data_IF_573887507706
#
_entry.id   IF_573887507706
#
_cell.length_a   1.000
_cell.length_b   1.000
_cell.length_c   1.000
_cell.angle_alpha   90.00
_cell.angle_beta   90.00
_cell.angle_gamma   90.00
#
_symmetry.space_group_name_H-M   'P 1'
#
loop_
_entity.id
_entity.type
_entity.pdbx_description
1 polymer ?
#
# COMPACT_ATOMS: atom_id res chain seq x y z
N UNK A 1 -0.33 -8.57 -9.68
CA UNK A 1 1.19 -7.80 -9.39
C UNK A 1 1.05 -8.21 -7.81
N UNK A 2 2.35 -8.06 -7.43
CA UNK A 2 2.48 -8.14 -5.81
C UNK A 2 3.35 -6.74 -5.29
N UNK A 3 3.18 -6.02 -4.55
CA UNK A 3 4.37 -5.06 -4.20
C UNK A 3 4.52 -4.92 -2.67
N UNK A 4 5.72 -5.35 -2.12
CA UNK A 4 6.12 -5.38 -1.13
C UNK A 4 6.07 -4.46 0.32
N UNK A 5 5.95 -4.27 1.55
CA UNK A 5 6.00 -3.14 2.59
C UNK A 5 7.09 -2.84 2.41
N UNK A 6 7.48 -1.68 3.02
CA UNK A 6 8.62 -0.75 3.40
C UNK A 6 9.73 -1.70 4.66
N UNK A 7 10.66 -2.44 4.09
CA UNK A 7 11.82 -3.41 4.58
C UNK A 7 11.50 -4.55 3.68
N UNK A 8 10.73 -5.16 3.07
CA UNK A 8 10.19 -6.12 2.40
C UNK A 8 11.13 -6.21 1.21
N UNK A 9 11.02 -7.81 0.58
CA UNK A 9 11.54 -7.53 -0.80
C UNK A 9 10.61 -8.82 -1.34
N UNK A 10 10.93 -8.80 -3.06
CA UNK A 10 10.44 -9.96 -4.16
C UNK A 10 10.53 -11.13 -3.20
N UNK A 11 11.42 -11.71 -2.42
CA UNK A 11 12.10 -13.02 -2.68
C UNK A 11 11.26 -13.27 -1.30
N UNK A 12 11.22 -12.31 -0.51
CA UNK A 12 10.12 -12.66 0.77
C UNK A 12 8.38 -12.84 0.72
N UNK A 13 8.30 -12.12 -0.59
CA UNK A 13 7.00 -12.32 -1.24
C UNK A 13 7.00 -13.49 -1.73
N UNK A 14 7.77 -14.09 -2.37
CA UNK A 14 7.63 -15.22 -3.53
C UNK A 14 7.98 -16.98 -2.39
N UNK A 15 7.95 -16.41 -0.72
CA UNK A 15 8.61 -17.64 0.07
C UNK A 15 9.84 -17.98 -0.34
N UNK A 16 10.60 -17.02 -0.84
CA UNK A 16 12.17 -17.67 -1.06
C UNK A 16 13.13 -16.99 0.12
N UNK A 17 14.05 -17.66 0.53
CA UNK A 17 15.67 -16.71 0.80
C UNK A 17 16.03 -15.56 0.20
N UNK A 18 16.49 -14.93 1.06
CA UNK A 18 17.26 -13.63 -0.16
C UNK A 18 18.74 -13.78 -0.18
N UNK A 19 18.67 -12.57 -1.60
CA UNK A 19 19.80 -12.90 -2.09
C UNK A 19 21.27 -12.56 -1.41
N UNK A 20 21.25 -12.32 -0.07
CA UNK A 20 22.02 -12.03 0.57
C UNK A 20 21.34 -12.32 2.30
N UNK A 21 22.43 -13.08 3.38
CA UNK A 21 21.92 -13.39 4.78
C UNK A 21 21.43 -12.79 5.22
N UNK A 22 21.63 -11.41 5.50
CA UNK A 22 20.96 -9.95 6.12
C UNK A 22 19.69 -9.26 5.45
N UNK A 23 19.64 -10.04 3.93
CA UNK A 23 18.32 -9.45 3.54
C UNK A 23 17.25 -10.48 2.90
N UNK A 24 17.34 -11.58 4.25
CA UNK A 24 16.65 -12.99 4.41
C UNK A 24 15.02 -11.89 4.91
N UNK A 25 14.32 -11.44 4.20
CA UNK A 25 12.53 -11.00 4.73
C UNK A 25 12.39 -12.18 5.82
N UNK A 26 10.93 -12.08 5.80
CA UNK A 26 10.00 -13.33 6.69
C UNK A 26 9.34 -14.03 5.20
N UNK A 27 10.34 -15.04 4.68
CA UNK A 27 9.89 -15.70 3.92
C UNK A 27 8.73 -16.65 4.18
N UNK A 28 9.30 -16.91 5.47
CA UNK A 28 8.31 -18.17 5.78
C UNK A 28 6.82 -18.21 6.49
N UNK A 29 7.18 -16.71 6.60
CA UNK A 29 5.45 -16.16 7.42
C UNK A 29 4.35 -16.21 6.52
N UNK A 30 3.53 -16.77 6.28
CA UNK A 30 2.49 -17.00 5.21
C UNK A 30 1.57 -15.07 5.62
N UNK A 31 2.00 -14.17 6.47
CA UNK A 31 1.46 -13.60 6.88
C UNK A 31 1.64 -12.43 5.79
N UNK A 32 3.10 -12.25 5.03
CA UNK A 32 3.47 -11.63 4.06
C UNK A 32 4.03 -12.23 2.83
N UNK A 33 3.95 -13.90 2.51
CA UNK A 33 4.27 -14.05 1.77
C UNK A 33 3.47 -14.22 0.58
N UNK A 34 2.93 -12.75 0.03
CA UNK A 34 2.05 -12.99 -1.10
C UNK A 34 1.77 -13.51 -1.96
N UNK A 35 2.70 -13.32 -2.61
CA UNK A 35 3.04 -14.63 -4.22
C UNK A 35 3.22 -15.35 -3.79
N UNK A 36 3.44 -16.18 -2.79
CA UNK A 36 3.36 -17.65 -2.71
C UNK A 36 1.90 -18.24 -2.25
N UNK A 37 1.08 -17.21 -2.01
CA UNK A 37 -0.02 -17.33 -1.24
C UNK A 37 -1.11 -17.53 -2.43
N UNK A 38 -1.41 -16.54 -3.21
CA UNK A 38 -1.87 -16.49 -4.75
C UNK A 38 -1.28 -17.72 -5.65
N UNK A 39 -0.02 -17.95 -5.94
CA UNK A 39 0.03 -19.05 -6.66
C UNK A 39 -0.68 -20.56 -6.11
N UNK A 40 -0.65 -20.69 -4.71
CA UNK A 40 -1.21 -21.92 -4.39
C UNK A 40 -3.39 -21.85 -4.44
N UNK A 41 -3.14 -20.26 -5.19
CA UNK A 41 -4.98 -19.75 -5.23
C UNK A 41 -5.21 -20.60 -6.86
N UNK A 42 -4.10 -20.87 -7.47
CA UNK A 42 -3.75 -21.40 -9.16
C UNK A 42 -3.81 -20.05 -9.66
N UNK A 43 -3.29 -18.70 -9.33
CA UNK A 43 -3.50 -17.79 -9.96
C UNK A 43 -1.88 -17.79 -10.57
N UNK A 44 -1.57 -17.34 -11.45
CA UNK A 44 -0.07 -16.68 -11.57
C UNK A 44 0.65 -15.14 -11.32
N UNK A 45 1.36 -15.50 -9.94
CA UNK A 45 2.08 -14.27 -8.77
C UNK A 45 2.94 -13.61 -9.53
N UNK A 46 3.43 -12.02 -9.94
CA UNK A 46 4.65 -11.55 -10.09
C UNK A 46 4.85 -10.61 -8.94
N UNK A 47 6.22 -11.11 -8.92
CA UNK A 47 6.45 -9.92 -7.00
C UNK A 47 7.98 -8.76 -7.92
N UNK A 48 7.64 -8.04 -7.10
CA UNK A 48 8.45 -6.78 -7.70
C UNK A 48 9.19 -6.31 -6.30
N UNK A 49 10.15 -5.98 -6.98
CA UNK A 49 10.77 -4.76 -5.02
C UNK A 49 10.38 -3.39 -5.60
N UNK A 50 10.79 -3.06 -4.18
CA UNK A 50 10.94 -1.46 -4.27
C UNK A 50 11.80 -0.81 -4.49
N UNK A 51 12.13 0.10 -5.35
CA UNK A 51 13.91 1.19 -4.95
C UNK A 51 14.53 0.79 -3.94
N UNK A 52 15.82 0.40 -3.57
CA UNK A 52 16.52 0.64 -2.92
C UNK A 52 16.23 -0.39 -1.47
N UNK A 53 15.37 -1.55 -2.37
CA UNK A 53 15.02 -2.92 -1.29
C UNK A 53 15.24 -4.21 -1.81
N UNK A 54 15.91 -5.09 -0.92
CA UNK A 54 15.91 -6.38 -1.58
C UNK A 54 17.43 -6.17 -2.66
N UNK A 55 17.20 -6.96 -3.75
CA UNK A 55 18.36 -7.33 -5.05
C UNK A 55 18.65 -5.55 -5.48
N UNK A 56 17.57 -4.53 -5.00
CA UNK A 56 17.73 -3.04 -5.82
C UNK A 56 18.38 -2.49 -4.23
N UNK A 57 18.91 -3.53 -3.52
CA UNK A 57 19.82 -2.49 -2.07
C UNK A 57 21.17 -2.43 -2.28
N UNK A 58 21.96 -0.99 -1.76
CA UNK A 58 23.40 -1.23 -1.90
C UNK A 58 23.66 -1.86 -1.18
N UNK A 59 24.50 -0.99 -0.02
CA UNK A 59 25.63 -1.72 0.84
C UNK A 59 24.78 -2.65 2.76
N UNK A 60 23.52 -2.41 1.77
CA UNK A 60 22.73 -3.21 3.54
C UNK A 60 23.15 -4.43 3.63
N UNK A 61 23.63 -5.42 2.54
CA UNK A 61 23.93 -6.60 2.16
C UNK A 61 24.87 -6.73 3.93
N UNK A 62 25.90 -6.09 3.65
CA UNK A 62 27.32 -5.96 4.25
C UNK A 62 26.92 -5.60 5.99
N UNK A 63 25.93 -4.56 6.32
CA UNK A 63 25.89 -4.00 7.54
C UNK A 63 24.07 -4.14 8.30
N UNK A 64 23.10 -3.43 7.57
CA UNK A 64 22.13 -2.81 8.12
C UNK A 64 20.83 -3.82 7.89
N UNK A 65 21.24 -4.25 6.94
CA UNK A 65 19.92 -5.59 6.67
C UNK A 65 19.02 -5.04 5.63
N UNK A 66 17.59 -5.24 6.50
CA UNK A 66 16.28 -4.75 5.75
C UNK A 66 16.01 -2.96 6.09
N UNK A 67 16.88 -2.35 6.98
CA UNK A 67 17.23 -1.26 7.46
C UNK A 67 17.65 -0.32 5.71
N UNK A 68 16.96 -0.76 4.63
CA UNK A 68 17.47 -0.10 3.73
C UNK A 68 17.70 1.83 3.38
N UNK A 69 18.20 2.50 2.94
CA UNK A 69 18.16 4.18 2.61
C UNK A 69 17.48 4.05 1.93
N UNK A 70 16.30 4.47 1.72
CA UNK A 70 15.01 4.83 0.58
C UNK A 70 15.21 6.36 0.76
N UNK A 71 15.89 7.02 1.22
CA UNK A 71 15.92 8.39 1.56
C UNK A 71 17.02 9.08 0.95
N UNK A 72 18.74 8.59 0.87
CA UNK A 72 19.32 8.96 -0.10
C UNK A 72 18.98 8.55 -1.48
N UNK A 73 18.25 7.94 -1.58
CA UNK A 73 17.62 7.67 -3.34
C UNK A 73 16.72 8.81 -3.64
N UNK A 74 16.05 8.79 -2.43
CA UNK A 74 14.54 9.44 -2.94
C UNK A 74 15.56 11.07 -2.93
N UNK A 75 16.45 11.32 -2.32
CA UNK A 75 16.92 12.58 -2.13
C UNK A 75 17.84 13.16 -3.82
N UNK A 76 18.61 11.84 -4.43
CA UNK A 76 19.55 12.25 -5.84
C UNK A 76 17.59 11.88 -6.79
N UNK A 77 16.47 11.61 -6.63
CA UNK A 77 15.91 11.74 -7.70
C UNK A 77 14.98 12.76 -7.54
N UNK A 78 14.86 13.72 -5.92
CA UNK A 78 14.18 14.99 -5.87
C UNK A 78 14.78 16.00 -6.45
N UNK A 79 16.28 16.11 -6.19
CA UNK A 79 17.31 17.29 -7.23
C UNK A 79 16.94 16.55 -8.26
N UNK A 80 16.68 15.90 -9.10
CA UNK A 80 16.75 16.06 -10.34
C UNK A 80 15.15 15.94 -11.04
N UNK A 81 14.16 16.80 -10.11
CA UNK A 81 12.81 16.89 -10.52
C UNK A 81 11.91 15.77 -10.70
N UNK A 82 11.98 14.56 -10.19
CA UNK A 82 11.61 13.59 -9.94
C UNK A 82 11.36 13.17 -8.69
N UNK A 83 10.56 12.14 -8.09
CA UNK A 83 10.38 11.14 -6.82
C UNK A 83 10.61 9.86 -6.89
N UNK A 84 10.67 9.57 -5.69
CA UNK A 84 10.81 7.57 -5.67
C UNK A 84 9.40 7.23 -5.38
N UNK A 85 8.44 7.63 -5.32
CA UNK A 85 7.46 7.23 -5.64
C UNK A 85 7.34 7.39 -7.21
N UNK A 86 7.12 8.53 -8.14
CA UNK A 86 7.49 8.48 -9.91
C UNK A 86 8.73 7.16 -9.81
N UNK A 87 9.60 7.12 -9.89
CA UNK A 87 10.22 6.30 -9.78
C UNK A 87 10.12 4.82 -10.19
N UNK A 88 9.32 4.56 -8.67
CA UNK A 88 9.14 3.22 -8.36
C UNK A 88 7.64 2.92 -9.41
N UNK A 89 6.77 3.91 -9.21
CA UNK A 89 5.88 3.62 -10.49
C UNK A 89 6.21 3.45 -11.97
N UNK A 90 6.96 4.28 -12.05
CA UNK A 90 7.72 3.71 -13.56
C UNK A 90 8.05 2.69 -13.90
N UNK A 91 9.15 2.19 -12.86
CA UNK A 91 9.47 0.46 -13.21
C UNK A 91 8.46 -0.36 -13.15
N UNK A 92 7.53 -0.36 -12.21
CA UNK A 92 6.36 -0.92 -11.81
C UNK A 92 5.56 -1.25 -12.97
N UNK A 93 5.19 -0.33 -13.46
CA UNK A 93 4.65 0.25 -15.00
C UNK A 93 5.00 -0.81 -15.84
N UNK A 94 6.24 -0.93 -16.01
CA UNK A 94 6.72 -1.48 -17.09
C UNK A 94 6.75 -3.55 -17.03
N UNK A 95 6.92 -3.48 -15.98
CA UNK A 95 6.26 -4.89 -14.96
C UNK A 95 4.67 -5.39 -15.59
N UNK A 96 4.03 -3.98 -15.14
CA UNK A 96 2.61 -4.32 -15.74
C UNK A 96 2.43 -4.65 -16.95
N UNK A 97 3.00 -3.79 -17.80
CA UNK A 97 3.29 -4.20 -19.50
C UNK A 97 3.45 -5.22 -20.35
N UNK A 98 4.92 -5.50 -19.84
CA UNK A 98 5.39 -6.56 -19.48
C UNK A 98 3.94 -7.86 -18.63
N UNK A 99 3.41 -8.20 -18.22
CA UNK A 99 2.47 -9.06 -17.89
C UNK A 99 1.24 -9.13 -18.50
N UNK A 100 0.87 -8.09 -19.83
CA UNK A 100 0.05 -7.59 -20.45
C UNK A 100 0.49 -8.78 -21.86
N UNK A 101 1.31 -9.01 -22.18
CA UNK A 101 1.98 -9.73 -23.15
C UNK A 101 2.21 -11.50 -23.10
N UNK A 102 2.12 -11.61 -21.80
CA UNK A 102 1.83 -12.47 -21.91
C UNK A 102 1.21 -13.92 -21.67
N UNK A 103 1.20 -14.83 -22.44
CA UNK A 103 -0.12 -15.53 -23.40
C UNK A 103 -0.79 -15.97 -22.33
N UNK A 104 0.00 -16.53 -20.86
CA UNK A 104 -0.90 -17.19 -19.90
C UNK A 104 -1.11 -16.23 -18.81
N UNK A 105 -1.16 -15.40 -19.30
CA UNK A 105 -1.33 -14.36 -17.86
C UNK A 105 -3.08 -13.78 -18.91
N UNK A 106 -4.28 -14.20 -18.19
CA UNK A 106 -5.29 -13.58 -18.62
C UNK A 106 -5.10 -11.59 -18.33
N UNK A 107 -4.93 -11.24 -19.75
CA UNK A 107 -5.13 -10.01 -19.52
C UNK A 107 -5.94 -8.67 -19.19
N UNK A 108 -7.17 -9.74 -19.27
CA UNK A 108 -8.20 -8.52 -18.43
C UNK A 108 -8.79 -9.20 -16.93
N UNK A 109 -7.68 -9.66 -16.34
CA UNK A 109 -7.93 -10.05 -14.92
C UNK A 109 -6.54 -10.11 -14.55
N UNK A 110 -5.77 -9.25 -14.60
CA UNK A 110 -4.95 -8.66 -13.69
C UNK A 110 -5.19 -7.61 -12.60
N UNK A 111 -4.46 -8.33 -11.80
CA UNK A 111 -4.89 -7.99 -10.03
C UNK A 111 -3.40 -6.87 -9.98
N UNK A 112 -3.74 -5.92 -9.32
CA UNK A 112 -2.39 -5.36 -8.70
C UNK A 112 -2.87 -5.28 -6.98
N UNK A 113 -2.10 -6.09 -5.71
CA UNK A 113 -2.01 -5.62 -4.85
C UNK A 113 -0.55 -5.22 -4.01
N UNK A 114 -1.03 -4.34 -3.17
CA UNK A 114 0.39 -3.53 -2.10
C UNK A 114 0.07 -3.75 -0.89
N UNK A 115 0.51 -3.69 -0.53
CA UNK A 115 0.90 -4.04 1.17
C UNK A 115 1.70 -3.02 2.18
N UNK A 116 1.14 -2.13 2.61
CA UNK A 116 2.26 -0.92 3.47
C UNK A 116 2.72 0.13 2.12
N UNK A 117 3.87 0.34 2.18
CA UNK A 117 4.41 1.36 0.98
C UNK A 117 3.85 0.90 -0.22
N UNK A 118 3.78 -0.94 -0.43
CA UNK A 118 3.41 -1.12 -1.69
C UNK A 118 1.84 -0.49 -2.39
N UNK A 119 1.32 -0.36 -1.36
CA UNK A 119 -0.13 0.52 -1.97
C UNK A 119 -0.48 1.88 -2.59
N UNK A 120 1.28 2.62 -2.36
CA UNK A 120 1.44 3.74 -3.17
C UNK A 120 1.55 3.58 -4.68
N UNK A 121 2.84 3.15 -5.09
CA UNK A 121 2.47 2.75 -6.35
C UNK A 121 1.36 2.00 -6.85
N UNK A 122 0.47 1.08 -6.30
CA UNK A 122 -0.41 0.37 -6.72
C UNK A 122 -1.67 1.42 -6.74
N UNK A 123 -1.85 2.45 -6.55
CA UNK A 123 -2.39 3.65 -6.83
C UNK A 123 -2.10 4.45 -8.53
N UNK A 124 -1.11 4.94 -8.36
CA UNK A 124 -0.26 5.59 -9.00
C UNK A 124 -0.83 4.22 -10.46
N UNK A 125 -0.29 3.13 -10.59
CA UNK A 125 -0.73 2.09 -11.71
C UNK A 125 -2.00 2.21 -11.53
N UNK A 126 -2.81 2.18 -11.01
CA UNK A 126 -4.30 2.09 -11.13
C UNK A 126 -4.96 3.21 -11.41
N UNK A 127 -4.26 4.59 -11.64
CA UNK A 127 -4.76 5.71 -11.87
C UNK A 127 -4.18 6.11 -13.32
N UNK A 128 -3.48 5.66 -13.71
CA UNK A 128 -2.40 5.71 -15.13
C UNK A 128 -3.23 4.74 -16.02
N UNK A 129 -3.74 3.26 -15.60
CA UNK A 129 -3.88 2.32 -16.60
C UNK A 129 -5.23 1.66 -15.96
N UNK A 130 -6.16 1.94 -17.05
CA UNK A 130 -7.57 1.25 -16.35
C UNK A 130 -7.63 -0.15 -16.99
N UNK A 131 -6.93 -0.60 -17.76
CA UNK A 131 -6.70 -2.14 -17.80
C UNK A 131 -6.41 -2.83 -16.77
N UNK A 132 -6.54 -2.49 -15.69
CA UNK A 132 -5.88 -3.14 -14.28
C UNK A 132 -7.51 -3.08 -14.05
N UNK A 133 -7.84 -4.69 -13.31
CA UNK A 133 -9.30 -5.38 -13.36
C UNK A 133 -9.52 -5.15 -12.01
N UNK A 134 -8.52 -5.50 -10.87
CA UNK A 134 -8.65 -5.33 -9.46
C UNK A 134 -7.69 -4.76 -8.75
N UNK A 135 -7.69 -4.46 -7.33
CA UNK A 135 -7.15 -3.49 -6.14
C UNK A 135 -7.17 -4.14 -5.15
N UNK A 136 -6.11 -4.67 -4.50
CA UNK A 136 -5.97 -5.16 -2.80
C UNK A 136 -4.84 -3.91 -2.57
N UNK A 137 -5.80 -2.99 -1.56
CA UNK A 137 -5.26 -1.53 -0.98
C UNK A 137 -4.80 -2.24 0.94
N UNK A 138 -3.26 -3.11 1.05
CA UNK A 138 -3.18 -3.50 2.23
C UNK A 138 -2.59 -2.40 3.37
N UNK A 139 -3.38 -1.54 3.71
CA UNK A 139 -2.68 -0.52 4.51
C UNK A 139 -3.79 0.05 4.61
N UNK A 140 -4.05 1.36 5.86
CA UNK A 140 -5.22 1.67 6.43
C UNK A 140 -4.89 2.87 5.46
N UNK A 141 -6.41 3.40 4.78
CA UNK A 141 -6.45 4.56 4.40
C UNK A 141 -6.23 5.52 4.73
N UNK A 142 -5.73 6.89 4.41
CA UNK A 142 -4.44 7.63 5.31
C UNK A 142 -4.90 9.21 4.31
N UNK A 143 -5.64 9.80 4.76
CA UNK A 143 -5.58 11.55 4.17
C UNK A 143 -4.19 11.89 4.58
N UNK A 144 -3.89 12.53 4.23
CA UNK A 144 -1.78 12.34 4.45
C UNK A 144 -1.68 13.66 4.95
N UNK A 145 -2.35 14.33 4.19
CA UNK A 145 -2.23 15.72 4.74
C UNK A 145 -2.90 16.29 5.71
N UNK A 146 -4.04 16.06 6.20
CA UNK A 146 -4.74 16.44 7.14
C UNK A 146 -3.51 15.77 8.65
N UNK A 147 -2.85 14.37 8.38
CA UNK A 147 -1.83 13.47 8.99
C UNK A 147 -0.74 14.43 9.53
N UNK A 148 -0.55 15.49 8.45
CA UNK A 148 0.85 16.05 8.73
C UNK A 148 0.63 17.62 9.20
N UNK A 149 -0.91 18.13 9.07
CA UNK A 149 -1.00 18.98 10.16
C UNK A 149 -1.09 19.17 11.08
N UNK A 150 -2.21 17.97 11.86
CA UNK A 150 -2.87 17.58 13.07
C UNK A 150 -1.36 17.31 14.09
N UNK A 151 -0.81 16.12 13.08
CA UNK A 151 0.16 15.28 13.89
C UNK A 151 1.20 16.50 14.58
N UNK A 152 1.26 17.18 15.37
CA UNK A 152 2.37 18.73 15.51
C UNK A 152 2.78 18.41 17.66
N UNK A 153 2.45 17.73 18.15
CA UNK A 153 2.88 17.06 19.69
C UNK A 153 4.39 17.11 19.79
N UNK A 154 5.44 17.60 20.40
CA UNK A 154 6.03 18.20 19.90
C UNK A 154 7.00 16.93 21.48
N UNK A 155 8.08 16.01 21.23
CA UNK A 155 8.78 15.35 21.51
C UNK A 155 9.24 16.07 22.97
N UNK A 156 10.60 15.69 23.31
CA UNK A 156 11.09 15.81 24.89
C UNK A 156 12.15 16.82 24.34
N UNK A 157 12.56 17.18 23.42
CA UNK A 157 13.67 18.20 22.45
C UNK A 157 13.27 19.37 21.66
N UNK A 158 11.50 19.31 21.79
CA UNK A 158 10.28 19.89 21.26
C UNK A 158 10.81 19.65 19.84
N UNK A 159 11.27 18.93 19.27
CA UNK A 159 11.00 18.57 17.75
C UNK A 159 9.47 18.48 17.25
N UNK A 160 9.25 18.05 16.31
CA UNK A 160 7.75 17.99 15.79
C UNK A 160 8.21 17.02 14.43
N UNK A 161 8.14 15.54 14.37
CA UNK A 161 8.65 14.87 13.58
C UNK A 161 7.82 14.87 12.01
N UNK A 162 7.78 14.98 10.89
CA UNK A 162 6.93 14.74 10.15
C UNK A 162 6.76 13.04 10.12
N UNK A 163 5.40 12.75 10.35
CA UNK A 163 4.53 11.76 9.96
C UNK A 163 5.45 10.69 9.01
N UNK A 164 6.21 10.98 7.87
CA UNK A 164 6.99 9.68 7.35
C UNK A 164 7.94 10.39 6.71
N UNK A 165 9.21 9.55 6.52
CA UNK A 165 10.36 9.96 5.65
C UNK A 165 10.36 10.50 4.00
N UNK A 166 11.24 11.21 3.60
CA UNK A 166 11.09 12.20 2.12
C UNK A 166 10.90 10.90 1.24
N UNK A 167 10.57 9.51 1.16
CA UNK A 167 10.62 9.25 0.72
C UNK A 167 9.46 8.79 -0.01
N UNK A 168 8.47 9.41 0.71
CA UNK A 168 6.95 9.79 0.33
C UNK A 168 6.22 11.29 -0.14
N UNK A 169 7.43 12.01 -0.24
CA UNK A 169 7.71 13.59 -0.85
C UNK A 169 7.63 13.55 -2.40
N UNK A 170 6.32 13.73 -2.69
CA UNK A 170 6.04 13.99 -4.36
C UNK A 170 5.55 15.49 -4.23
N UNK A 171 6.70 16.31 -4.92
CA UNK A 171 6.12 17.73 -5.14
C UNK A 171 5.24 17.96 -5.46
N UNK A 172 4.23 18.72 -5.18
CA UNK A 172 2.79 19.48 -5.80
C UNK A 172 1.49 18.32 -5.71
N UNK A 173 2.34 17.26 -4.96
CA UNK A 173 1.02 16.02 -4.80
C UNK A 173 -0.54 16.64 -3.85
N UNK A 174 0.03 17.77 -2.86
CA UNK A 174 -1.35 18.15 -1.94
C UNK A 174 -2.05 19.41 -2.64
N UNK A 175 -1.02 19.80 -3.68
CA UNK A 175 -1.92 20.80 -4.49
C UNK A 175 -3.34 20.16 -5.28
N UNK A 176 -3.31 19.03 -5.38
CA UNK A 176 -4.31 17.74 -6.39
C UNK A 176 -5.08 17.79 -5.53
N UNK A 177 -4.65 16.74 -4.56
CA UNK A 177 -5.28 15.19 -4.04
C UNK A 177 -4.32 14.39 -2.64
N UNK A 178 -5.15 14.21 -1.96
CA UNK A 178 -5.07 12.76 -1.51
C UNK A 178 -5.51 11.30 -1.50
N UNK A 179 -5.25 10.49 -0.58
CA UNK A 179 -5.02 9.07 -1.02
C UNK A 179 -6.47 8.50 -0.99
N UNK A 180 -7.78 9.06 -0.20
CA UNK A 180 -8.86 8.91 -0.59
C UNK A 180 -9.64 9.00 -1.80
N UNK A 181 -8.65 10.35 -2.36
CA UNK A 181 -9.65 11.04 -3.58
C UNK A 181 -9.50 9.78 -4.93
N UNK A 182 -7.69 9.88 -4.71
CA UNK A 182 -7.12 8.76 -5.51
C UNK A 182 -7.75 7.40 -5.61
N UNK A 183 -7.88 6.98 -4.56
CA UNK A 183 -8.87 5.80 -4.37
C UNK A 183 -10.30 5.30 -4.71
N UNK A 184 -10.85 6.53 -4.51
CA UNK A 184 -11.99 6.33 -4.71
C UNK A 184 -12.44 6.80 -6.50
N UNK A 185 -11.29 7.52 -7.21
CA UNK A 185 -11.09 7.38 -8.69
C UNK A 185 -10.82 5.88 -9.50
N UNK A 186 -10.68 5.26 -8.63
CA UNK A 186 -10.46 3.98 -9.27
C UNK A 186 -12.29 2.80 -9.15
N UNK A 187 -12.96 3.39 -8.96
CA UNK A 187 -14.11 3.45 -9.26
C UNK A 187 -14.23 3.58 -11.14
N UNK A 188 -14.66 2.30 -11.25
CA UNK A 188 -15.84 1.18 -10.62
C UNK A 188 -15.21 -0.25 -10.33
N UNK A 189 -13.72 0.00 -11.04
CA UNK A 189 -12.82 -1.17 -10.52
C UNK A 189 -12.90 -1.79 -8.88
N UNK A 190 -12.83 -3.24 -9.05
CA UNK A 190 -13.18 -3.76 -7.49
C UNK A 190 -12.08 -3.72 -6.84
N UNK A 191 -12.15 -3.17 -6.06
CA UNK A 191 -11.16 -3.34 -4.89
C UNK A 191 -11.58 -3.67 -3.07
N UNK A 192 -10.76 -3.80 -2.45
CA UNK A 192 -10.50 -4.55 -0.39
C UNK A 192 -9.30 -3.43 -0.36
N UNK A 193 -10.24 -2.89 0.95
CA UNK A 193 -9.31 -2.31 1.42
C UNK A 193 -9.73 -3.29 3.32
N UNK A 194 -8.16 -3.56 3.24
CA UNK A 194 -8.11 -5.03 4.27
C UNK A 194 -7.91 -4.16 5.83
N UNK A 195 -6.92 -2.63 6.08
CA UNK A 195 -6.84 -2.51 7.21
C UNK A 195 -7.60 -1.15 8.10
N UNK A 196 -8.79 -0.49 7.79
CA UNK A 196 -9.67 0.28 7.99
C UNK A 196 -9.10 1.98 7.39
N UNK A 197 -8.49 2.81 8.88
CA UNK A 197 -8.91 4.05 8.22
C UNK A 197 -10.08 4.70 8.69
N UNK A 198 -10.05 6.10 8.91
CA UNK A 198 -11.03 6.79 9.59
C UNK A 198 -12.30 6.40 8.61
N UNK A 199 -13.55 6.05 9.21
CA UNK A 199 -14.99 6.43 8.56
C UNK A 199 -15.37 7.01 7.37
N UNK A 200 -15.27 8.14 7.63
CA UNK A 200 -14.85 9.38 7.09
C UNK A 200 -14.67 9.41 5.30
N UNK A 201 -12.96 8.73 5.30
CA UNK A 201 -12.55 8.13 3.89
C UNK A 201 -13.06 7.60 3.31
N UNK A 202 -13.11 6.18 4.27
CA UNK A 202 -13.80 4.79 3.48
C UNK A 202 -15.74 5.40 3.12
N UNK A 203 -15.79 6.19 4.01
CA UNK A 203 -17.32 6.65 3.47
C UNK A 203 -17.35 7.50 1.87
N UNK A 204 -16.34 8.45 1.68
CA UNK A 204 -15.74 9.12 0.67
C UNK A 204 -15.87 7.77 -0.48
N UNK A 205 -15.07 6.90 -0.44
CA UNK A 205 -14.70 5.91 -1.49
C UNK A 205 -15.90 4.94 -1.44
N UNK A 206 -16.79 4.76 -0.43
CA UNK A 206 -18.21 4.14 -0.50
C UNK A 206 -19.13 4.83 -1.87
N UNK A 207 -19.07 6.10 -1.42
CA UNK A 207 -20.02 7.18 -2.20
C UNK A 207 -19.47 6.96 -3.55
N UNK A 208 -17.90 7.73 -3.81
CA UNK A 208 -17.94 7.12 -5.04
C UNK A 208 -18.12 6.13 -6.05
N UNK A 209 -17.66 4.86 -5.45
CA UNK A 209 -18.26 3.71 -6.16
C UNK A 209 -19.70 3.50 -5.98
N UNK A 210 -20.50 3.93 -5.61
CA UNK A 210 -22.47 4.23 -5.26
C UNK A 210 -22.29 4.93 -6.54
N UNK A 211 -21.66 6.30 -6.79
CA UNK A 211 -21.83 7.40 -7.79
C UNK A 211 -21.43 6.96 -9.08
N UNK A 212 -20.55 5.60 -9.54
CA UNK A 212 -20.51 4.99 -10.65
C UNK A 212 -21.16 3.86 -10.88
N UNK A 213 -22.23 3.45 -10.33
CA UNK A 213 -23.56 2.40 -10.23
C UNK A 213 -22.66 1.02 -9.80
N UNK A 214 -21.67 0.97 -8.83
CA UNK A 214 -20.94 -0.26 -8.64
C UNK A 214 -20.78 -0.13 -6.68
N UNK A 215 -21.83 0.17 -6.13
CA UNK A 215 -21.74 0.27 -4.74
C UNK A 215 -20.98 -0.74 -4.56
N UNK A 216 -21.28 -2.50 -4.88
CA UNK A 216 -20.85 -3.11 -3.93
C UNK A 216 -19.54 -3.75 -4.43
N UNK A 217 -18.56 -3.30 -5.67
CA UNK A 217 -17.18 -3.34 -6.30
C UNK A 217 -16.13 -3.10 -5.09
N UNK A 218 -16.13 -1.91 -4.55
CA UNK A 218 -15.62 -1.75 -2.89
C UNK A 218 -15.95 -2.79 -2.01
N UNK A 219 -14.87 -3.02 -1.37
CA UNK A 219 -14.69 -3.89 0.35
C UNK A 219 -14.10 -3.65 1.14
N UNK A 220 -14.40 -3.42 2.43
CA UNK A 220 -13.79 -2.47 3.34
C UNK A 220 -13.50 -3.54 5.09
N UNK A 221 -12.55 -3.64 5.42
CA UNK A 221 -12.66 -4.33 6.26
C UNK A 221 -11.83 -2.91 7.66
N UNK A 222 -12.00 -3.18 8.68
CA UNK A 222 -11.37 -2.85 9.83
C UNK A 222 -10.46 -4.01 10.59
N UNK A 223 -9.27 -3.48 11.41
CA UNK A 223 -9.20 -4.34 12.29
C UNK A 223 -9.66 -4.60 13.09
N UNK A 224 -9.19 -5.90 13.45
CA UNK A 224 -10.45 -6.53 14.24
C UNK A 224 -10.43 -5.99 15.86
N UNK A 225 -9.44 -5.35 16.19
CA UNK A 225 -9.50 -4.16 17.19
C UNK A 225 -10.43 -2.97 17.27
N UNK A 226 -10.88 -2.77 15.87
CA UNK A 226 -11.99 -1.76 15.34
C UNK A 226 -12.60 -2.17 15.32
N UNK A 227 -13.30 -3.48 14.57
CA UNK A 227 -14.39 -4.08 13.52
C UNK A 227 -15.99 -3.32 14.50
N UNK A 228 -15.70 -3.41 15.99
CA UNK A 228 -16.73 -2.53 16.37
C UNK A 228 -17.04 -0.82 16.64
N UNK A 229 -17.92 -0.80 15.69
CA UNK A 229 -18.14 0.90 15.80
C UNK A 229 -18.07 1.56 16.81
N UNK A 230 -18.23 0.88 18.25
CA UNK A 230 -18.18 2.02 19.53
C UNK A 230 -16.76 2.26 19.67
N UNK A 231 -15.70 1.12 19.01
CA UNK A 231 -14.50 1.99 18.98
C UNK A 231 -13.74 2.51 18.71
N UNK A 232 -14.82 3.12 17.17
CA UNK A 232 -14.69 4.07 16.45
C UNK A 232 -14.85 5.72 16.50
N UNK A 233 -14.86 6.70 15.99
CA UNK A 233 -15.24 8.06 15.99
C UNK A 233 -15.54 8.49 14.81
N UNK A 234 -16.84 8.75 14.53
CA UNK A 234 -17.10 9.64 13.20
C UNK A 234 -16.81 11.03 13.79
N UNK A 235 -15.85 11.62 12.95
CA UNK A 235 -15.72 12.76 13.15
C UNK A 235 -15.04 13.22 11.65
N UNK A 236 -15.39 14.41 10.75
CA UNK A 236 -15.33 15.00 9.70
C UNK A 236 -13.95 15.83 9.48
N UNK A 237 -13.33 15.64 11.22
CA UNK A 237 -11.78 16.41 11.04
C UNK A 237 -11.06 16.07 11.97
N UNK A 238 -10.00 15.64 12.26
CA UNK A 238 -9.21 15.08 13.15
C UNK A 238 -8.84 16.22 14.17
N UNK A 239 -8.70 16.23 15.31
CA UNK A 239 -8.15 17.00 16.34
C UNK A 239 -6.89 17.48 16.02
N UNK A 240 -6.37 18.72 16.08
CA UNK A 240 -5.29 19.03 15.94
C UNK A 240 -4.33 19.07 17.28
N UNK A 241 -2.68 18.84 17.01
CA UNK A 241 -1.86 18.68 18.45
C UNK A 241 -1.92 17.08 18.93
N UNK A 242 -2.22 16.41 17.99
CA UNK A 242 -2.03 14.77 18.47
C UNK A 242 -0.70 14.52 18.17
N UNK A 243 -0.07 13.58 19.26
CA UNK A 243 0.97 12.63 19.20
C UNK A 243 0.90 11.53 18.07
N UNK A 244 1.96 10.80 17.79
CA UNK A 244 1.57 10.01 16.56
C UNK A 244 0.28 8.45 17.43
N UNK A 245 0.81 8.16 18.49
CA UNK A 245 -0.17 6.83 18.77
C UNK A 245 -1.45 7.67 19.22
N UNK A 246 -1.91 8.51 19.82
CA UNK A 246 -3.09 9.15 19.48
C UNK A 246 -3.94 9.30 17.65
N UNK A 247 -3.03 9.95 17.36
CA UNK A 247 -3.23 9.96 15.87
C UNK A 247 -3.53 8.38 15.21
N UNK A 248 -2.49 7.38 15.56
CA UNK A 248 -3.03 6.08 15.27
C UNK A 248 -4.26 5.54 15.55
N UNK A 249 -4.71 5.76 17.02
CA UNK A 249 -6.12 5.65 17.46
C UNK A 249 -7.16 5.85 17.13
N UNK A 250 -7.39 7.45 16.72
CA UNK A 250 -8.31 8.34 15.81
C UNK A 250 -8.26 7.73 14.63
N UNK A 251 -7.40 7.31 13.72
CA UNK A 251 -7.62 6.70 12.73
C UNK A 251 -7.98 5.36 12.37
N UNK A 252 -8.11 4.08 13.67
CA UNK A 252 -8.15 2.82 13.84
C UNK A 252 -7.38 2.17 13.46
N UNK A 253 -5.98 2.65 13.55
CA UNK A 253 -4.94 1.47 13.00
C UNK A 253 -4.33 0.70 14.19
N UNK A 254 -4.22 -0.46 14.13
CA UNK A 254 -3.83 -1.44 15.15
C UNK A 254 -2.46 -1.75 14.60
N UNK A 255 -1.10 -1.12 15.11
CA UNK A 255 0.62 -1.54 14.59
C UNK A 255 0.60 -2.95 14.88
N UNK A 256 0.38 -3.32 16.05
CA UNK A 256 0.90 -5.02 15.99
C UNK A 256 0.73 -5.89 14.94
N UNK A 257 -1.04 -5.13 14.34
CA UNK A 257 -1.40 -6.53 13.79
C UNK A 257 -1.59 -5.79 11.76
N UNK A 258 -0.78 -5.22 11.89
CA UNK A 258 -0.24 -4.85 10.57
C UNK A 258 0.75 -5.81 10.20
N UNK A 259 0.15 -6.64 8.56
CA UNK A 259 0.27 -7.78 8.05
C UNK A 259 -0.55 -7.63 7.00
N UNK A 260 0.15 -8.53 5.58
CA UNK A 260 -0.90 -8.74 4.25
C UNK A 260 -2.05 -9.68 4.88
N UNK A 261 -3.50 -9.42 5.15
CA UNK A 261 -4.13 -9.84 5.06
C UNK A 261 -5.07 -11.09 4.89
N UNK A 262 -4.36 -12.00 4.10
CA UNK A 262 -4.81 -13.03 3.45
C UNK A 262 -5.66 -13.78 3.71
N UNK A 263 -6.22 -13.56 4.69
CA UNK A 263 -7.80 -14.29 5.57
C UNK A 263 -8.65 -13.53 4.87
N UNK A 264 -8.48 -12.34 4.44
CA UNK A 264 -9.54 -11.69 3.75
C UNK A 264 -9.34 -11.45 2.59
N UNK A 265 -7.93 -11.32 1.81
CA UNK A 265 -8.05 -11.08 0.78
C UNK A 265 -8.12 -12.24 -0.30
N UNK A 266 -7.49 -13.62 0.02
CA UNK A 266 -7.64 -14.59 -0.46
C UNK A 266 -9.48 -14.94 -0.82
N UNK A 267 -10.48 -15.18 0.17
CA UNK A 267 -11.68 -15.50 0.04
C UNK A 267 -12.21 -14.31 -1.04
N UNK A 268 -11.61 -13.27 -0.96
CA UNK A 268 -12.57 -12.06 -1.81
C UNK A 268 -11.84 -12.82 -3.26
N UNK A 269 -11.18 -12.81 -3.52
CA UNK A 269 -10.40 -13.34 -5.00
C UNK A 269 -10.89 -14.06 -5.59
N UNK A 270 -11.08 -15.19 -4.91
CA UNK A 270 -11.81 -16.54 -5.30
C UNK A 270 -12.97 -16.44 -5.76
N UNK A 271 -13.89 -15.40 -4.74
CA UNK A 271 -15.41 -14.92 -5.36
C UNK A 271 -15.33 -13.74 -6.92
N UNK A 272 -14.22 -13.23 -6.81
CA UNK A 272 -14.29 -12.33 -7.58
C UNK A 272 -13.37 -12.50 -9.14
N UNK A 273 -12.71 -13.69 -9.13
CA UNK A 273 -12.20 -14.24 -10.13
C UNK A 273 -13.01 -15.71 -10.51
N UNK A 274 -13.73 -16.02 -9.92
CA UNK A 274 -14.67 -17.55 -10.26
C UNK A 274 -15.86 -16.83 -11.20
N UNK A 275 -16.28 -15.25 -11.25
CA UNK A 275 -17.03 -14.77 -12.17
C UNK A 275 -16.81 -14.65 -13.70
N UNK A 276 -16.94 -15.66 -14.29
CA UNK A 276 -16.94 -15.77 -16.09
C UNK A 276 -15.18 -16.04 -16.67
#
# INVERSE_FOLDING_TARGET
MCIPGSGGNKEGLAGEPGIAPKLNDRYKDPKLTQALNFVKEGYIAVAVDNPAAGEASDLERYTLGSNYDYDVVSRYLLELGWSYLGYASYLDMQVLNWMKTQKHIRKDRIVVSGFSLGTEPMMVLGTLDTSIYAFVYNDFLCQTQERAEVMTMPDKNGRRPFPNSIRHLIPDFWKNFNFPDIVAALAPRPIILTEGGLDRDLDLVRKAYAIAGTPDNVKIYHYKKFSDPDTRKNVEYLPEGLDRNEYFRMVNVDGPNHYFKSELVVPWLRKLLEER
#
